data_IF_875206251293
#
_entry.id   IF_875206251293
#
_cell.length_a   1.000
_cell.length_b   1.000
_cell.length_c   1.000
_cell.angle_alpha   90.00
_cell.angle_beta   90.00
_cell.angle_gamma   90.00
#
_symmetry.space_group_name_H-M   'P 1'
#
loop_
_entity.id
_entity.type
_entity.pdbx_description
1 polymer ?
#
# COMPACT_ATOMS: atom_id res chain seq x y z
N UNK A 1 -9.36 48.84 39.48
CA UNK A 1 -10.08 47.99 39.24
C UNK A 1 -9.96 47.27 36.88
N UNK A 2 -8.87 48.26 36.67
CA UNK A 2 -9.00 47.98 35.19
C UNK A 2 -8.23 47.19 34.94
N UNK A 3 -6.54 47.25 35.32
CA UNK A 3 -5.48 46.71 35.41
C UNK A 3 -5.41 45.04 35.76
N UNK A 4 -6.29 44.33 36.67
CA UNK A 4 -6.53 43.43 36.90
C UNK A 4 -7.46 42.34 35.85
N UNK A 5 -8.28 43.91 35.11
CA UNK A 5 -9.07 42.91 33.54
C UNK A 5 -8.00 42.44 32.63
N UNK A 6 -7.18 43.71 32.99
CA UNK A 6 -6.42 43.81 31.73
C UNK A 6 -4.95 42.39 31.73
N UNK A 7 -4.52 41.99 32.57
CA UNK A 7 -3.50 40.69 32.58
C UNK A 7 -4.53 39.27 32.78
N UNK A 8 -5.54 39.33 32.78
CA UNK A 8 -6.73 38.30 33.27
C UNK A 8 -6.80 37.87 31.17
N UNK A 9 -7.27 39.18 30.63
CA UNK A 9 -7.43 39.31 29.14
C UNK A 9 -5.69 38.64 28.00
N UNK A 10 -4.65 39.19 28.94
CA UNK A 10 -2.93 38.62 28.44
C UNK A 10 -3.05 36.87 28.61
N UNK A 11 -3.07 36.88 29.84
CA UNK A 11 -3.01 35.31 30.05
C UNK A 11 -4.19 34.33 29.64
N UNK A 12 -5.41 35.03 29.01
CA UNK A 12 -6.24 34.06 28.44
C UNK A 12 -5.31 33.63 27.04
N UNK A 13 -5.51 34.86 26.34
CA UNK A 13 -4.88 34.78 25.39
C UNK A 13 -3.83 33.86 25.10
N UNK A 14 -2.64 34.34 25.60
CA UNK A 14 -1.68 33.62 25.98
C UNK A 14 -1.77 31.92 25.86
N UNK A 15 -2.36 31.62 26.62
CA UNK A 15 -3.09 30.12 26.84
C UNK A 15 -3.94 29.51 25.93
N UNK A 16 -4.61 30.47 24.90
CA UNK A 16 -5.35 29.99 24.10
C UNK A 16 -4.42 29.84 22.73
N UNK A 17 -3.39 30.56 22.55
CA UNK A 17 -2.27 30.52 22.09
C UNK A 17 -1.35 29.17 22.16
N UNK A 18 -0.38 28.58 23.34
CA UNK A 18 -0.33 27.48 23.85
C UNK A 18 -0.93 26.83 23.28
N UNK A 19 -2.63 26.58 23.67
CA UNK A 19 -3.20 25.60 23.13
C UNK A 19 -3.22 25.46 21.97
N UNK A 20 -3.49 25.98 20.77
CA UNK A 20 -3.10 25.96 19.40
C UNK A 20 -1.74 25.65 18.96
N UNK A 21 -0.67 26.06 19.48
CA UNK A 21 0.82 25.38 19.10
C UNK A 21 0.61 23.98 19.67
N UNK A 22 0.46 23.59 21.19
CA UNK A 22 0.33 22.47 21.50
C UNK A 22 -0.86 21.17 20.57
N UNK A 23 -1.87 22.10 20.40
CA UNK A 23 -2.63 20.78 18.98
C UNK A 23 -2.18 20.64 17.70
N UNK A 24 -1.07 22.14 17.41
CA UNK A 24 -0.79 22.01 16.22
C UNK A 24 0.81 20.88 16.02
N UNK A 25 1.25 20.27 17.03
CA UNK A 25 2.10 19.55 17.22
C UNK A 25 1.73 17.74 17.77
N UNK A 26 0.33 17.64 17.48
CA UNK A 26 0.25 16.09 18.00
C UNK A 26 0.14 15.22 16.39
N UNK A 27 0.97 14.69 16.67
CA UNK A 27 0.81 12.94 15.81
C UNK A 27 -0.04 12.91 15.28
N UNK A 28 -0.55 12.68 14.24
CA UNK A 28 -2.20 11.66 13.88
C UNK A 28 -1.63 10.34 13.05
N UNK A 29 -2.20 9.52 13.13
CA UNK A 29 -1.91 8.38 12.85
C UNK A 29 -3.19 8.37 11.69
N UNK A 30 -2.78 8.02 10.40
CA UNK A 30 -3.39 8.03 9.21
C UNK A 30 -3.22 7.18 8.52
N UNK A 31 -4.38 6.33 7.64
CA UNK A 31 -4.45 5.04 6.93
C UNK A 31 -5.39 4.82 5.66
N UNK A 32 -4.54 4.66 4.75
CA UNK A 32 -5.40 3.86 3.54
C UNK A 32 -5.47 2.91 3.45
N UNK A 33 -6.49 1.76 3.15
CA UNK A 33 -6.53 0.35 2.98
C UNK A 33 -7.45 0.15 1.79
N UNK A 34 -6.97 -0.61 1.20
CA UNK A 34 -7.42 -0.72 -0.56
C UNK A 34 -7.19 -2.17 -0.33
N UNK A 35 -8.18 -2.51 -0.43
CA UNK A 35 -8.46 -4.31 -0.72
C UNK A 35 -9.76 -4.74 -1.69
N UNK A 36 -9.30 -5.46 -2.82
CA UNK A 36 -10.10 -5.70 -3.86
C UNK A 36 -9.99 -7.08 -3.57
N UNK A 37 -11.57 -8.09 -3.58
CA UNK A 37 -11.49 -9.46 -3.74
C UNK A 37 -12.22 -10.11 -4.71
N UNK A 38 -13.17 -9.28 -5.05
CA UNK A 38 -14.29 -9.62 -6.32
C UNK A 38 -14.53 -8.33 -7.42
N UNK A 39 -13.54 -9.00 -8.18
CA UNK A 39 -13.79 -7.97 -9.63
C UNK A 39 -14.85 -8.17 -10.22
N UNK A 40 -15.36 -7.19 -11.47
CA UNK A 40 -16.54 -7.54 -12.05
C UNK A 40 -16.52 -8.85 -12.84
N UNK A 41 -17.39 -9.41 -13.20
CA UNK A 41 -17.71 -10.39 -14.18
C UNK A 41 -17.39 -10.00 -15.32
N UNK A 42 -16.71 -10.71 -16.37
CA UNK A 42 -16.36 -10.64 -17.90
C UNK A 42 -14.71 -9.53 -17.40
N UNK A 43 -14.22 -8.92 -16.21
CA UNK A 43 -13.29 -8.17 -16.71
C UNK A 43 -12.07 -9.12 -16.59
N UNK A 44 -11.78 -10.34 -16.62
CA UNK A 44 -10.84 -11.26 -16.89
C UNK A 44 -10.22 -11.86 -15.46
N UNK A 45 -10.49 -10.96 -14.28
CA UNK A 45 -9.65 -11.46 -13.10
C UNK A 45 -10.11 -12.22 -12.11
N UNK A 46 -9.69 -13.18 -11.83
CA UNK A 46 -9.69 -14.08 -10.98
C UNK A 46 -10.57 -13.46 -9.57
N UNK A 47 -11.35 -13.88 -8.65
CA UNK A 47 -11.39 -13.56 -7.51
C UNK A 47 -10.34 -13.75 -6.26
N UNK A 48 -10.29 -13.38 -5.33
CA UNK A 48 -9.07 -13.77 -4.33
C UNK A 48 -9.66 -13.77 -2.79
N UNK A 49 -8.75 -13.25 -1.77
CA UNK A 49 -9.54 -13.00 -0.69
C UNK A 49 -8.85 -11.81 0.24
N UNK A 50 -8.54 -10.58 -0.67
CA UNK A 50 -8.36 -9.72 0.23
C UNK A 50 -9.18 -8.84 1.07
N UNK A 51 -10.28 -9.23 1.13
CA UNK A 51 -11.32 -8.77 2.36
C UNK A 51 -11.02 -9.49 3.68
N UNK A 52 -10.56 -10.63 3.84
CA UNK A 52 -9.36 -10.94 4.95
C UNK A 52 -8.44 -10.22 5.37
N UNK A 53 -7.68 -9.47 4.19
CA UNK A 53 -6.47 -8.48 4.41
C UNK A 53 -7.07 -7.26 5.18
N UNK A 54 -7.75 -6.58 4.82
CA UNK A 54 -8.86 -5.66 4.94
C UNK A 54 -9.30 -5.36 6.38
N UNK A 55 -9.55 -6.94 6.85
CA UNK A 55 -10.32 -6.58 7.97
C UNK A 55 -8.94 -6.94 9.08
N UNK A 56 -8.02 -7.61 8.61
CA UNK A 56 -6.84 -7.96 9.56
C UNK A 56 -6.14 -6.43 9.80
N UNK A 57 -5.50 -6.10 8.26
CA UNK A 57 -4.83 -4.69 8.60
C UNK A 57 -5.76 -3.56 9.04
N UNK A 58 -7.10 -3.36 9.34
CA UNK A 58 -8.06 -2.89 10.12
C UNK A 58 -7.64 -2.92 12.02
N UNK A 59 -7.77 -4.42 12.19
CA UNK A 59 -7.34 -4.93 13.78
C UNK A 59 -6.11 -4.32 14.04
N UNK A 60 -5.06 -4.88 13.42
CA UNK A 60 -3.62 -4.39 13.17
C UNK A 60 -3.40 -2.83 13.69
N UNK A 61 -4.30 -2.55 12.66
CA UNK A 61 -4.01 -0.63 13.08
C UNK A 61 -4.84 -0.15 14.28
N UNK A 62 -5.63 -0.39 14.90
CA UNK A 62 -6.66 -0.37 16.00
C UNK A 62 -5.72 -0.85 16.95
N UNK A 63 -4.85 -1.62 16.95
CA UNK A 63 -3.89 -2.21 17.75
C UNK A 63 -3.04 -1.54 18.03
N UNK A 64 -2.69 -0.63 17.32
CA UNK A 64 -1.14 0.16 17.14
C UNK A 64 -1.66 1.66 17.29
N UNK A 65 -3.07 1.72 17.46
CA UNK A 65 -3.68 3.40 18.29
C UNK A 65 -3.88 4.10 16.85
N UNK A 66 -4.46 3.65 16.14
CA UNK A 66 -5.27 4.26 14.81
C UNK A 66 -6.81 4.41 15.09
N UNK A 67 -7.06 5.65 15.64
CA UNK A 67 -8.27 6.33 15.58
C UNK A 67 -8.80 5.68 13.85
N UNK A 68 -10.14 4.92 14.16
CA UNK A 68 -11.75 4.74 13.45
C UNK A 68 -11.87 5.68 12.24
N UNK A 69 -11.71 7.50 12.80
CA UNK A 69 -12.12 8.26 11.72
C UNK A 69 -10.41 8.29 11.01
N UNK A 70 -9.77 8.38 11.10
CA UNK A 70 -8.30 8.38 10.67
C UNK A 70 -7.83 7.13 9.65
N UNK A 71 -9.10 5.67 9.21
CA UNK A 71 -8.61 5.15 8.59
C UNK A 71 -9.82 5.00 7.22
N UNK A 72 -9.56 5.30 6.41
CA UNK A 72 -10.36 5.27 5.11
C UNK A 72 -10.10 3.52 4.24
N UNK A 73 -11.30 3.03 3.96
CA UNK A 73 -10.79 1.90 3.50
C UNK A 73 -11.65 1.67 2.20
N UNK A 74 -11.50 1.23 1.48
CA UNK A 74 -11.64 1.32 -0.26
C UNK A 74 -12.30 -0.14 -0.11
N UNK A 75 -13.21 -1.58 -0.72
CA UNK A 75 -13.50 -2.63 -0.94
C UNK A 75 -13.91 -3.03 -1.94
N UNK A 76 -13.55 -3.69 -2.84
CA UNK A 76 -14.03 -4.43 -3.69
C UNK A 76 -15.00 -2.97 -4.81
N UNK A 77 -15.94 -3.01 -4.92
CA UNK A 77 -17.10 -2.08 -6.47
C UNK A 77 -16.23 -0.69 -6.05
N UNK A 78 -15.77 0.02 -4.69
CA UNK A 78 -15.40 1.15 -4.24
C UNK A 78 -14.39 1.11 -4.53
N UNK A 79 -12.98 0.21 -4.97
CA UNK A 79 -12.04 0.45 -4.91
C UNK A 79 -11.41 0.72 -6.58
N UNK A 80 -12.27 1.85 -7.20
CA UNK A 80 -12.14 2.59 -8.44
C UNK A 80 -10.67 2.86 -8.73
N UNK A 81 -9.82 2.76 -10.00
CA UNK A 81 -8.66 3.70 -10.01
C UNK A 81 -9.58 5.18 -9.45
N UNK A 82 -10.37 5.94 -10.06
CA UNK A 82 -10.78 7.61 -9.69
C UNK A 82 -11.43 7.20 -8.09
N UNK A 83 -11.58 6.82 -7.74
CA UNK A 83 -12.02 6.72 -6.32
C UNK A 83 -10.71 6.27 -5.30
N UNK A 84 -9.57 5.32 -5.54
CA UNK A 84 -8.30 5.59 -5.24
C UNK A 84 -7.59 6.66 -5.25
N UNK A 85 -7.54 7.51 -6.35
CA UNK A 85 -7.05 8.41 -6.70
C UNK A 85 -7.55 9.67 -5.73
N UNK A 86 -9.17 10.06 -5.47
CA UNK A 86 -9.82 10.30 -4.66
C UNK A 86 -9.27 10.95 -3.16
N UNK A 87 -9.36 9.18 -2.76
CA UNK A 87 -9.00 8.34 -1.10
C UNK A 87 -7.33 9.16 -1.01
N UNK A 88 -6.60 8.48 -1.86
CA UNK A 88 -4.93 9.02 -1.80
C UNK A 88 -4.82 11.02 -1.70
N UNK A 89 -5.89 11.48 -2.63
CA UNK A 89 -6.02 13.06 -2.12
C UNK A 89 -6.38 13.52 -1.19
N UNK A 90 -7.57 12.82 -0.80
CA UNK A 90 -8.34 13.21 0.44
C UNK A 90 -7.24 12.96 1.62
N UNK A 91 -6.31 11.82 1.86
CA UNK A 91 -5.15 11.83 2.95
C UNK A 91 -4.00 12.81 2.62
N UNK A 92 -3.86 13.01 1.32
CA UNK A 92 -3.03 14.38 1.09
C UNK A 92 -3.22 15.44 2.01
N UNK A 93 -4.61 15.60 2.07
CA UNK A 93 -4.92 16.64 2.32
C UNK A 93 -5.14 16.77 3.69
N UNK A 94 -5.28 15.68 4.40
CA UNK A 94 -5.74 15.76 5.71
C UNK A 94 -4.09 15.88 6.28
N UNK A 95 -3.27 14.99 5.72
CA UNK A 95 -1.75 14.57 6.02
C UNK A 95 -1.39 16.21 7.03
N UNK A 96 -0.98 16.20 8.26
CA UNK A 96 0.22 17.56 8.69
C UNK A 96 1.37 16.91 8.60
N UNK A 97 2.54 17.80 9.05
CA UNK A 97 3.76 17.65 9.19
C UNK A 97 4.00 16.85 10.67
N UNK A 98 4.70 15.84 10.82
CA UNK A 98 4.76 14.94 11.63
C UNK A 98 3.96 13.64 11.87
N UNK A 99 3.16 13.30 10.86
CA UNK A 99 1.82 12.43 10.90
C UNK A 99 2.57 10.99 10.34
N UNK A 100 2.23 10.28 10.79
CA UNK A 100 2.32 8.75 10.40
C UNK A 100 1.25 8.15 9.38
N UNK A 101 1.44 7.76 8.18
CA UNK A 101 0.94 7.65 6.99
C UNK A 101 0.85 6.03 6.78
N UNK A 102 -0.53 5.11 6.51
CA UNK A 102 0.36 3.81 6.24
C UNK A 102 -0.62 3.64 5.00
N UNK A 103 -0.47 2.76 4.18
CA UNK A 103 -0.90 2.63 2.98
C UNK A 103 -0.94 1.07 2.71
N UNK A 104 -1.78 0.33 2.32
CA UNK A 104 -2.01 -0.63 2.39
C UNK A 104 -2.99 -0.89 0.91
N UNK A 105 -2.31 -2.24 -0.20
CA UNK A 105 -3.01 -2.90 -1.55
C UNK A 105 -2.75 -3.92 -0.93
N UNK A 106 -4.44 -4.73 -1.10
CA UNK A 106 -4.07 -5.89 -1.29
C UNK A 106 -5.17 -6.36 -2.76
N UNK A 107 -4.54 -6.67 -3.54
CA UNK A 107 -5.02 -6.66 -4.96
C UNK A 107 -4.67 -7.80 -6.07
N UNK A 108 -5.26 -8.11 -7.31
CA UNK A 108 -3.86 -7.99 -8.47
C UNK A 108 -2.94 -7.16 -8.67
N UNK A 109 -1.89 -7.89 -9.64
CA UNK A 109 -0.68 -7.28 -9.85
C UNK A 109 -0.93 -7.34 -11.15
N UNK A 110 0.05 -6.54 -12.29
CA UNK A 110 0.13 -6.78 -13.83
C UNK A 110 1.55 -5.91 -14.47
N UNK A 111 2.19 -6.86 -14.57
CA UNK A 111 3.36 -6.42 -16.29
C UNK A 111 2.41 -5.04 -16.77
N UNK A 112 2.99 -3.97 -17.48
CA UNK A 112 1.97 -3.72 -18.63
C UNK A 112 3.44 -2.78 -19.23
N UNK A 113 3.14 -2.56 -20.39
CA UNK A 113 3.90 -1.55 -21.14
C UNK A 113 4.33 -0.25 -20.90
N UNK A 114 5.84 0.10 -20.49
CA UNK A 114 5.93 1.63 -19.83
C UNK A 114 5.60 2.10 -21.29
N UNK A 115 4.82 3.28 -20.88
CA UNK A 115 4.59 4.74 -21.54
C UNK A 115 5.22 5.72 -21.27
N UNK A 116 6.29 5.71 -20.98
CA UNK A 116 6.98 6.93 -20.49
C UNK A 116 8.88 6.81 -21.12
N UNK A 117 9.09 5.63 -20.91
CA UNK A 117 10.36 5.31 -21.50
C UNK A 117 11.38 5.15 -20.58
N UNK A 118 10.77 5.03 -19.01
CA UNK A 118 11.86 5.60 -17.96
C UNK A 118 12.53 3.69 -17.69
N UNK A 119 11.68 2.73 -17.86
CA UNK A 119 11.97 1.00 -17.54
C UNK A 119 13.02 1.22 -18.71
N UNK A 120 14.19 -0.10 -17.78
CA UNK A 120 14.91 -0.62 -18.65
C UNK A 120 14.36 -1.53 -19.45
N UNK A 121 13.83 -2.18 -19.16
CA UNK A 121 13.17 -3.46 -20.06
C UNK A 121 12.01 -3.32 -21.00
N UNK A 122 11.36 -1.97 -20.37
CA UNK A 122 10.07 -1.22 -21.22
C UNK A 122 8.60 -1.87 -20.47
N UNK A 123 8.61 -2.24 -18.62
CA UNK A 123 7.65 -2.87 -18.40
C UNK A 123 7.08 -1.88 -16.93
N UNK A 124 6.35 -1.47 -17.05
CA UNK A 124 5.70 -1.08 -15.59
C UNK A 124 4.94 -2.01 -14.39
N UNK A 125 5.40 -1.96 -13.37
CA UNK A 125 3.81 -2.19 -12.62
C UNK A 125 3.12 -2.21 -12.80
N UNK A 126 2.33 -2.42 -12.79
CA UNK A 126 0.56 -1.71 -12.31
C UNK A 126 -0.11 -2.69 -11.12
N UNK A 127 -0.70 -2.08 -10.01
CA UNK A 127 -1.88 -2.66 -9.20
C UNK A 127 -2.97 -2.21 -9.82
N UNK A 128 -4.14 -3.58 -9.72
CA UNK A 128 -5.66 -3.89 -10.30
C UNK A 128 -6.31 -2.91 -9.72
N UNK A 129 -6.95 -1.81 -9.64
CA UNK A 129 -8.33 -1.61 -9.49
C UNK A 129 -9.23 -2.29 -10.07
N UNK A 130 -10.44 -2.16 -9.09
CA UNK A 130 -12.18 -2.67 -9.36
C UNK A 130 -12.00 -3.13 -10.81
N UNK A 131 -12.18 -1.50 -11.59
CA UNK A 131 -12.61 -1.58 -12.53
C UNK A 131 -11.79 -1.26 -14.04
N UNK A 132 -10.74 -2.20 -14.09
CA UNK A 132 -9.56 -2.55 -14.71
C UNK A 132 -9.45 -3.99 -15.33
N UNK A 133 -9.60 -3.84 -16.72
CA UNK A 133 -9.72 -4.93 -17.37
C UNK A 133 -8.34 -5.87 -17.62
N UNK A 134 -9.04 -7.13 -17.65
CA UNK A 134 -7.49 -7.90 -17.95
C UNK A 134 -6.62 -7.65 -19.20
N UNK A 135 -7.15 -7.88 -20.27
CA UNK A 135 -7.05 -7.91 -21.28
C UNK A 135 -6.64 -6.50 -22.32
N UNK A 136 -5.55 -6.18 -22.58
CA UNK A 136 -5.61 -4.96 -23.86
C UNK A 136 -6.18 -4.71 -24.89
N UNK A 137 -6.88 -4.00 -25.28
CA UNK A 137 -7.82 -3.63 -26.13
C UNK A 137 -7.69 -2.06 -27.06
N UNK A 138 -7.14 -2.51 -28.21
CA UNK A 138 -6.53 -1.06 -28.46
C UNK A 138 -7.69 -0.07 -29.14
N UNK A 139 -7.91 0.52 -28.56
CA UNK A 139 -8.82 1.81 -28.91
C UNK A 139 -9.92 1.60 -28.44
N UNK A 140 -10.17 0.57 -27.62
CA UNK A 140 -11.11 0.43 -26.28
C UNK A 140 -10.39 0.70 -24.61
N UNK A 141 -9.74 -0.70 -24.63
CA UNK A 141 -8.81 -0.32 -23.12
C UNK A 141 -7.36 -0.40 -23.44
N UNK A 142 -6.82 0.63 -22.87
CA UNK A 142 -5.38 0.78 -22.63
C UNK A 142 -4.65 1.05 -21.62
N UNK A 143 -5.12 0.40 -20.69
CA UNK A 143 -4.64 0.44 -19.56
C UNK A 143 -4.97 2.03 -18.37
N UNK A 144 -6.06 2.85 -18.91
CA UNK A 144 -6.74 3.95 -18.44
C UNK A 144 -6.94 3.50 -16.69
N UNK A 145 -7.17 2.31 -16.60
CA UNK A 145 -7.57 2.06 -15.02
C UNK A 145 -6.78 0.91 -14.70
N UNK A 146 -5.44 1.28 -14.74
CA UNK A 146 -4.36 0.40 -14.11
C UNK A 146 -3.86 1.54 -12.95
N UNK A 147 -3.60 0.95 -12.03
CA UNK A 147 -2.84 2.09 -11.18
C UNK A 147 -1.02 1.63 -11.03
N UNK A 148 -0.43 2.27 -12.15
CA UNK A 148 0.83 1.97 -12.49
C UNK A 148 2.05 2.83 -10.98
N UNK A 149 2.78 1.83 -10.59
CA UNK A 149 3.83 2.05 -9.52
C UNK A 149 4.32 3.74 -10.06
N UNK A 150 4.31 4.70 -10.96
CA UNK A 150 4.70 5.84 -11.23
C UNK A 150 3.86 6.69 -10.41
N UNK A 151 2.61 6.34 -10.84
CA UNK A 151 1.37 7.01 -10.48
C UNK A 151 1.22 7.32 -8.77
N UNK A 152 1.84 5.74 -8.19
CA UNK A 152 1.62 5.63 -6.71
C UNK A 152 2.85 6.39 -5.91
N UNK A 153 4.26 6.11 -6.82
CA UNK A 153 5.53 7.19 -6.64
C UNK A 153 4.91 8.11 -6.56
N UNK A 154 4.44 8.84 -7.44
CA UNK A 154 3.63 10.05 -7.18
C UNK A 154 3.25 10.43 -5.80
N UNK A 155 2.08 9.73 -5.90
CA UNK A 155 1.18 10.28 -4.87
C UNK A 155 2.25 10.06 -3.24
N UNK A 156 2.65 8.92 -3.34
CA UNK A 156 3.49 8.54 -2.00
C UNK A 156 4.69 9.67 -1.99
N UNK A 157 5.19 9.99 -2.77
CA UNK A 157 5.92 11.69 -2.85
C UNK A 157 5.41 12.90 -2.28
N UNK A 158 4.02 13.13 -2.62
CA UNK A 158 2.96 13.91 -2.43
C UNK A 158 2.89 13.47 -0.28
N UNK A 159 2.48 12.24 0.21
CA UNK A 159 2.31 12.12 1.38
C UNK A 159 3.69 12.95 1.96
N UNK A 160 4.71 12.04 1.66
CA UNK A 160 6.07 12.07 1.95
C UNK A 160 6.17 14.01 2.59
N UNK A 161 6.34 15.01 1.44
CA UNK A 161 6.17 16.05 1.67
C UNK A 161 5.28 16.57 2.85
N UNK A 162 3.86 16.59 2.87
CA UNK A 162 2.96 16.54 3.62
C UNK A 162 3.27 16.35 5.07
N UNK A 163 4.35 15.22 5.28
CA UNK A 163 4.34 14.40 6.46
C UNK A 163 5.95 15.00 7.15
N UNK A 164 6.32 15.35 6.34
CA UNK A 164 8.13 15.81 6.50
C UNK A 164 8.69 15.33 7.28
N UNK A 165 9.86 15.43 7.38
CA UNK A 165 11.01 14.55 8.23
C UNK A 165 10.72 14.36 9.59
N UNK A 166 9.78 14.57 10.09
CA UNK A 166 9.32 14.50 11.40
C UNK A 166 8.17 13.40 10.88
N UNK A 167 7.85 13.43 10.69
CA UNK A 167 6.68 11.98 9.90
C UNK A 167 7.17 10.63 9.64
N UNK A 168 6.24 9.76 9.29
CA UNK A 168 6.74 8.35 8.25
C UNK A 168 5.76 8.49 7.41
N UNK A 169 6.01 7.37 6.24
CA UNK A 169 4.95 6.69 5.67
C UNK A 169 5.36 5.45 5.36
N UNK A 170 4.52 4.64 5.58
CA UNK A 170 4.81 3.09 5.26
C UNK A 170 3.51 2.25 4.40
N UNK A 171 4.53 1.64 3.41
CA UNK A 171 3.47 1.36 2.09
C UNK A 171 3.63 -0.04 2.39
N UNK A 172 2.39 -1.23 1.82
CA UNK A 172 2.32 -2.81 1.90
C UNK A 172 1.60 -2.71 0.76
N UNK A 173 2.52 -3.79 0.06
CA UNK A 173 1.66 -4.06 -1.43
C UNK A 173 1.81 -5.33 -1.40
N UNK A 174 0.22 -6.26 -1.31
CA UNK A 174 0.07 -7.25 -1.21
C UNK A 174 -0.54 -7.50 -2.64
N UNK A 175 0.34 -7.27 -3.57
CA UNK A 175 0.34 -7.93 -5.36
C UNK A 175 1.05 -8.29 -5.99
N UNK A 176 1.07 -9.08 -6.89
CA UNK A 176 2.23 -9.75 -7.85
C UNK A 176 1.98 -9.15 -9.10
N UNK A 177 3.43 -8.55 -9.65
CA UNK A 177 2.85 -8.37 -11.11
C UNK A 177 3.50 -9.03 -12.17
N UNK A 178 4.08 -10.58 -11.30
CA UNK A 178 4.25 -11.69 -12.64
C UNK A 178 3.41 -13.17 -12.25
N UNK A 179 3.36 -13.74 -12.97
CA UNK A 179 2.54 -14.67 -12.40
C UNK A 179 3.12 -16.34 -12.90
N UNK A 180 4.78 -15.60 -13.52
CA UNK A 180 5.19 -17.26 -14.30
C UNK A 180 6.33 -17.14 -13.17
N UNK A 181 6.26 -17.46 -12.10
CA UNK A 181 7.39 -17.90 -10.59
C UNK A 181 7.49 -19.76 -11.20
N UNK A 182 8.85 -19.93 -10.70
CA UNK A 182 9.28 -20.90 -10.65
C UNK A 182 8.63 -22.37 -10.46
N UNK A 183 7.23 -22.15 -9.68
CA UNK A 183 6.82 -23.17 -9.43
C UNK A 183 4.92 -23.12 -10.07
N UNK A 184 4.52 -24.47 -10.97
CA UNK A 184 3.01 -24.57 -11.32
C UNK A 184 2.15 -24.24 -10.36
N UNK A 185 0.85 -23.99 -10.40
CA UNK A 185 -0.01 -23.89 -9.48
C UNK A 185 -1.27 -24.88 -9.06
N UNK A 186 -1.02 -25.53 -7.68
CA UNK A 186 -1.78 -26.41 -7.64
C UNK A 186 -3.84 -26.07 -7.82
N UNK A 187 -4.28 -26.75 -8.10
CA UNK A 187 -5.92 -26.85 -8.20
C UNK A 187 -6.45 -25.81 -7.03
N UNK A 188 -5.82 -25.43 -5.95
CA UNK A 188 -6.54 -24.51 -4.67
C UNK A 188 -5.16 -22.90 -4.56
N UNK A 189 -4.19 -22.98 -5.69
CA UNK A 189 -3.64 -21.81 -5.47
C UNK A 189 -4.24 -20.73 -6.05
N UNK A 190 -4.82 -19.66 -5.26
CA UNK A 190 -4.92 -18.53 -5.81
C UNK A 190 -3.63 -17.13 -5.70
N UNK A 191 -3.70 -17.16 -6.74
CA UNK A 191 -2.47 -16.26 -7.38
C UNK A 191 -3.11 -14.71 -7.02
N UNK A 192 -2.05 -14.24 -7.22
CA UNK A 192 -2.26 -12.09 -6.29
C UNK A 192 -1.40 -11.83 -7.87
N UNK A 193 -2.07 -12.30 -9.15
CA UNK A 193 -1.03 -11.45 -10.50
C UNK A 193 -1.02 -12.48 -11.88
N UNK A 194 -0.07 -12.16 -12.53
CA UNK A 194 -0.88 -12.78 -13.70
C UNK A 194 0.84 -12.84 -14.57
N UNK A 195 0.87 -13.20 -15.65
CA UNK A 195 1.94 -13.57 -16.70
C UNK A 195 1.60 -13.05 -17.47
N UNK A 196 0.41 -12.89 -17.84
CA UNK A 196 0.05 -12.16 -19.22
C UNK A 196 0.53 -10.51 -18.94
N UNK A 197 1.22 -9.57 -19.67
CA UNK A 197 1.81 -8.31 -19.80
C UNK A 197 0.63 -7.87 -20.51
N UNK A 198 0.36 -6.67 -20.04
CA UNK A 198 -0.55 -6.11 -20.32
C UNK A 198 -0.12 -4.79 -21.41
N UNK A 199 -0.68 -5.58 -22.89
CA UNK A 199 0.52 -4.26 -24.10
C UNK A 199 -0.06 -5.12 -25.28
N UNK A 200 0.54 -4.68 -26.29
CA UNK A 200 -0.12 -4.98 -28.14
C UNK A 200 0.37 -6.51 -28.19
N UNK A 201 0.09 -6.96 -29.03
CA UNK A 201 0.18 -8.41 -28.94
C UNK A 201 1.68 -8.08 -29.79
N UNK A 202 1.88 -7.41 -30.57
CA UNK A 202 3.41 -7.18 -31.68
C UNK A 202 4.34 -6.26 -30.41
N UNK A 203 3.87 -6.52 -29.20
CA UNK A 203 4.91 -5.31 -27.61
C UNK A 203 5.70 -6.76 -27.55
N UNK A 204 7.19 -6.35 -27.66
CA UNK A 204 8.67 -7.09 -27.21
C UNK A 204 8.91 -6.62 -25.87
N UNK A 205 8.98 -6.93 -24.68
CA UNK A 205 9.87 -6.25 -23.64
C UNK A 205 11.61 -6.53 -23.74
N UNK A 206 12.12 -5.04 -23.76
CA UNK A 206 13.94 -5.18 -23.82
C UNK A 206 14.17 -6.29 -22.98
N UNK A 207 15.45 -6.16 -22.76
CA UNK A 207 16.18 -6.93 -21.83
C UNK A 207 16.45 -5.78 -20.28
N UNK A 208 15.83 -5.76 -19.95
CA UNK A 208 16.72 -4.57 -18.90
C UNK A 208 15.91 -5.06 -17.20
N UNK A 209 16.60 -4.83 -16.28
CA UNK A 209 16.16 -4.58 -14.74
C UNK A 209 14.99 -3.68 -14.56
N UNK A 210 14.03 -4.36 -13.92
CA UNK A 210 13.06 -3.76 -12.91
C UNK A 210 14.07 -2.98 -11.67
N UNK A 211 14.02 -1.59 -11.83
CA UNK A 211 13.88 -0.83 -10.42
C UNK A 211 12.52 -1.09 -9.35
N UNK A 212 12.80 -1.75 -8.43
CA UNK A 212 11.39 -1.94 -7.16
C UNK A 212 11.24 -0.32 -6.79
N UNK A 213 10.02 -0.31 -6.58
CA UNK A 213 9.32 1.03 -6.33
C UNK A 213 10.04 1.70 -5.32
N UNK A 214 10.49 0.85 -4.31
CA UNK A 214 11.49 1.10 -2.91
C UNK A 214 12.31 2.02 -3.65
N UNK A 215 13.15 1.65 -4.62
CA UNK A 215 14.73 2.06 -5.28
C UNK A 215 14.42 3.12 -5.98
N UNK A 216 12.75 3.95 -6.35
CA UNK A 216 12.71 4.92 -6.96
C UNK A 216 12.45 5.88 -5.88
N UNK A 217 11.78 5.60 -4.96
CA UNK A 217 11.83 6.82 -3.90
C UNK A 217 12.66 6.98 -3.34
N UNK A 218 13.71 7.96 -4.01
CA UNK A 218 15.18 7.78 -3.37
C UNK A 218 14.71 9.05 -2.15
N UNK A 219 15.67 8.80 -1.68
CA UNK A 219 15.90 9.65 0.37
C UNK A 219 16.02 10.95 -0.44
N UNK A 220 14.63 12.07 -0.44
CA UNK A 220 15.21 13.43 -0.53
C UNK A 220 14.96 13.92 0.59
N UNK A 221 15.93 15.14 0.89
CA UNK A 221 16.30 15.69 2.39
C UNK A 221 14.53 16.39 2.52
N UNK A 222 14.08 16.76 3.66
CA UNK A 222 13.24 17.51 3.62
C UNK A 222 11.50 16.53 3.75
N UNK A 223 11.62 15.19 3.12
CA UNK A 223 10.65 14.70 2.98
C UNK A 223 10.62 13.24 4.07
N UNK A 224 9.59 13.03 4.62
CA UNK A 224 9.26 11.92 5.28
C UNK A 224 10.26 10.82 5.28
N UNK A 225 10.29 9.77 5.63
CA UNK A 225 11.31 8.63 6.21
C UNK A 225 9.83 7.42 5.24
N UNK A 226 10.56 6.52 4.19
CA UNK A 226 9.23 5.36 3.73
C UNK A 226 10.25 3.90 3.87
N UNK A 227 8.93 3.50 4.08
CA UNK A 227 9.14 2.00 3.69
C UNK A 227 8.36 1.16 3.30
N UNK A 228 8.71 0.85 1.97
CA UNK A 228 7.64 -0.16 1.08
C UNK A 228 8.24 -1.55 1.38
N UNK A 229 6.94 -2.13 1.60
CA UNK A 229 7.17 -3.95 1.55
C UNK A 229 5.85 -4.46 0.69
N UNK A 230 6.79 -4.71 0.01
CA UNK A 230 6.40 -5.58 -1.33
C UNK A 230 6.00 -7.26 -0.95
N UNK A 231 5.49 -7.53 -1.76
CA UNK A 231 4.96 -9.46 -1.70
C UNK A 231 5.82 -10.14 -1.87
N UNK A 232 6.38 -10.00 -3.25
CA UNK A 232 7.33 -10.40 -4.20
C UNK A 232 8.11 -9.38 -4.65
N UNK A 233 9.60 -9.96 -5.43
CA UNK A 233 10.05 -9.21 -6.05
C UNK A 233 9.39 -9.74 -7.70
N UNK A 234 10.15 -8.89 -8.78
CA UNK A 234 9.92 -8.92 -10.19
C UNK A 234 9.17 -10.57 -10.71
N UNK A 235 10.26 -11.21 -10.30
CA UNK A 235 10.05 -12.83 -10.82
C UNK A 235 9.56 -13.79 -9.90
N UNK A 236 9.17 -13.45 -8.89
CA UNK A 236 8.60 -14.34 -7.77
C UNK A 236 6.74 -14.28 -7.86
N UNK A 237 6.41 -15.33 -7.92
CA UNK A 237 4.43 -15.46 -7.75
C UNK A 237 4.01 -15.07 -6.42
N UNK A 238 2.90 -14.58 -5.61
CA UNK A 238 2.64 -14.12 -4.65
C UNK A 238 1.47 -14.94 -4.63
N UNK A 239 1.65 -16.07 -3.92
CA UNK A 239 0.24 -16.97 -3.48
C UNK A 239 -0.43 -16.69 -2.34
N UNK A 240 -1.50 -17.37 -2.43
CA UNK A 240 -2.22 -16.80 -0.65
C UNK A 240 -2.24 -17.40 0.54
N UNK A 241 -1.98 -17.40 1.96
CA UNK A 241 -1.44 -18.16 2.63
C UNK A 241 -2.98 -18.59 3.14
N UNK A 242 -3.29 -20.16 3.46
CA UNK A 242 -4.39 -20.51 4.02
C UNK A 242 -3.79 -20.85 5.63
N UNK A 243 -4.68 -19.96 6.69
CA UNK A 243 -4.38 -19.72 7.95
C UNK A 243 -5.46 -21.27 8.48
N UNK A 244 -5.33 -22.44 8.67
CA UNK A 244 -5.48 -23.19 9.35
C UNK A 244 -6.51 -23.03 10.31
N UNK A 245 -5.81 -22.46 11.59
CA UNK A 245 -6.83 -22.29 13.07
C UNK A 245 -7.66 -21.36 12.90
N UNK A 246 -7.78 -20.29 11.37
CA UNK A 246 -8.82 -19.38 11.51
C UNK A 246 -9.70 -19.84 9.89
N UNK A 247 -9.19 -21.12 9.63
CA UNK A 247 -10.23 -21.38 8.51
C UNK A 247 -10.28 -20.45 7.05
N UNK A 248 -9.06 -19.65 6.92
CA UNK A 248 -9.38 -18.61 6.03
C UNK A 248 -7.91 -18.35 5.08
N UNK A 249 -7.93 -17.89 3.96
CA UNK A 249 -7.05 -17.43 2.81
C UNK A 249 -6.93 -15.78 3.26
N UNK A 250 -5.55 -15.49 3.08
CA UNK A 250 -5.09 -14.06 3.03
C UNK A 250 -3.72 -13.71 2.57
N UNK A 251 -3.51 -12.93 1.76
CA UNK A 251 -2.21 -12.40 1.11
C UNK A 251 -1.28 -12.58 1.68
N UNK A 252 -0.09 -13.45 1.64
CA UNK A 252 1.20 -14.15 2.52
C UNK A 252 1.83 -12.77 3.07
N UNK A 253 1.93 -11.50 2.49
CA UNK A 253 2.65 -10.17 3.21
C UNK A 253 1.49 -9.96 4.12
N UNK A 254 0.51 -9.69 4.24
CA UNK A 254 -0.43 -8.68 4.53
C UNK A 254 -0.41 -10.03 6.14
N UNK A 255 -0.89 -11.15 6.20
CA UNK A 255 -0.67 -12.15 7.41
C UNK A 255 0.68 -12.10 8.08
N UNK A 256 2.11 -11.97 7.18
CA UNK A 256 3.38 -12.17 8.09
C UNK A 256 3.56 -10.30 8.74
N UNK A 257 2.83 -9.53 7.80
CA UNK A 257 2.96 -8.17 8.21
C UNK A 257 2.33 -7.77 8.99
N UNK A 258 1.28 -8.32 9.92
CA UNK A 258 0.61 -8.14 10.98
C UNK A 258 0.53 -8.91 11.93
N UNK A 259 1.19 -10.51 11.86
CA UNK A 259 1.87 -11.28 12.68
C UNK A 259 3.03 -10.34 13.72
N UNK A 260 3.83 -9.77 12.40
CA UNK A 260 5.14 -9.56 12.67
C UNK A 260 5.07 -8.10 13.60
N UNK A 261 4.02 -7.13 13.45
CA UNK A 261 3.65 -6.26 13.55
C UNK A 261 3.37 -6.08 15.16
N UNK A 262 2.53 -7.27 15.42
CA UNK A 262 1.40 -7.81 16.49
C UNK A 262 2.54 -7.95 17.64
N UNK A 263 3.26 -8.82 17.03
CA UNK A 263 3.99 -9.42 17.97
C UNK A 263 5.70 -9.12 18.46
N UNK A 264 5.94 -7.10 18.03
CA UNK A 264 7.03 -6.57 18.44
C UNK A 264 6.82 -5.27 18.84
N UNK A 265 5.30 -4.93 18.74
CA UNK A 265 4.69 -3.91 18.77
C UNK A 265 5.11 -2.70 19.95
N UNK A 266 5.78 -3.47 20.91
CA UNK A 266 6.13 -3.18 22.26
C UNK A 266 7.94 -2.77 22.11
N UNK A 267 8.36 -3.49 20.93
CA UNK A 267 10.12 -3.33 20.83
C UNK A 267 10.18 -2.44 19.71
N UNK A 268 11.51 -1.87 19.83
CA UNK A 268 12.01 -0.65 19.38
C UNK A 268 12.62 -1.62 18.18
N UNK A 269 12.13 -1.68 17.29
CA UNK A 269 12.41 -2.03 15.75
C UNK A 269 13.02 -1.33 14.94
N UNK A 270 14.67 -1.43 14.01
CA UNK A 270 14.53 -0.87 12.75
C UNK A 270 13.77 -1.28 11.67
N UNK A 271 13.47 -1.11 10.79
CA UNK A 271 13.08 -0.82 9.25
C UNK A 271 13.90 -2.54 9.22
N UNK A 272 15.10 -2.19 8.80
CA UNK A 272 15.97 -3.77 7.90
C UNK A 272 15.84 -4.99 9.24
N UNK A 273 15.48 -4.71 10.36
CA UNK A 273 15.65 -6.31 11.70
C UNK A 273 13.94 -6.50 11.45
N UNK A 274 13.29 -5.61 11.16
CA UNK A 274 11.54 -5.95 11.10
C UNK A 274 11.64 -5.92 9.65
N UNK A 275 12.20 -5.97 8.62
CA UNK A 275 11.89 -6.81 7.31
C UNK A 275 12.78 -8.12 7.39
N UNK A 276 13.79 -8.53 8.13
CA UNK A 276 14.43 -9.49 8.47
C UNK A 276 13.60 -10.60 9.21
N UNK A 277 12.42 -9.89 10.25
CA UNK A 277 11.94 -10.77 10.83
C UNK A 277 10.68 -11.40 9.77
N UNK A 278 10.00 -10.27 9.19
CA UNK A 278 9.03 -11.03 7.95
C UNK A 278 9.42 -11.95 6.97
N UNK A 279 10.13 -11.30 6.81
CA UNK A 279 10.97 -12.38 5.40
C UNK A 279 10.88 -14.04 5.97
N UNK A 280 11.79 -13.89 7.12
CA UNK A 280 11.57 -15.47 8.22
C UNK A 280 10.38 -15.93 8.57
N UNK A 281 9.66 -14.98 8.72
CA UNK A 281 7.87 -15.18 8.63
C UNK A 281 7.01 -15.67 7.19
N UNK A 282 7.13 -15.21 6.39
CA UNK A 282 6.91 -15.42 4.99
C UNK A 282 7.28 -16.95 4.91
N UNK A 283 8.54 -17.03 4.70
CA UNK A 283 9.76 -18.79 4.84
C UNK A 283 8.78 -19.77 5.48
N UNK A 284 8.23 -18.89 6.38
CA UNK A 284 7.63 -20.10 7.74
C UNK A 284 6.28 -20.83 6.76
N UNK A 285 5.81 -19.75 6.40
CA UNK A 285 3.96 -19.80 6.60
C UNK A 285 4.41 -20.17 5.09
N UNK A 286 4.78 -19.90 4.05
CA UNK A 286 5.24 -20.81 2.32
C UNK A 286 5.13 -22.15 2.84
N UNK A 287 6.06 -22.43 3.89
CA UNK A 287 6.19 -24.08 4.09
C UNK A 287 5.28 -24.49 4.64
N UNK A 288 3.90 -24.17 5.45
CA UNK A 288 3.11 -24.42 5.84
C UNK A 288 2.16 -24.72 4.60
N UNK A 289 2.49 -24.26 3.94
CA UNK A 289 1.27 -24.34 2.86
C UNK A 289 1.43 -25.99 1.75
N UNK A 290 2.65 -27.09 2.25
CA UNK A 290 2.86 -28.00 1.37
C UNK A 290 2.86 -29.12 2.32
#
# INVERSE_FOLDING_TARGET
MTRVKLLLRYSLLSLCLWLNICAALAQTNRALIVGISRYPEGSGWENIHASNDTRLTHSLLAACGYEETNIATLSDAKATKRNIAHALQSLCNATQTGDYVYLHFSCHGQQMMDDNGDEEDGLDEALIPYDAQFWYAPGEYEGQNHLRDDELGEWIRRLRRKAGERGSVTVVLDACHSGTGNRLPEADDYIRGTGYIFAPDDYVPTEGKHPELSLRLKQESGLAPTAVFSACLAEETNFEYFDAYQSRYYGLLTFAFCKTTLGNKDKPLTVRHFAELLKRKMQIDRKSVV
#
